data_IF_206468091823
#
_entry.id   IF_206468091823
#
_cell.length_a   1.000
_cell.length_b   1.000
_cell.length_c   1.000
_cell.angle_alpha   90.00
_cell.angle_beta   90.00
_cell.angle_gamma   90.00
#
_symmetry.space_group_name_H-M   'P 1'
#
loop_
_entity.id
_entity.type
_entity.pdbx_description
1 polymer ?
#
# COMPACT_ATOMS: atom_id res chain seq x y z
N UNK A 1 57.09 -35.63 -71.62
CA UNK A 1 56.65 -34.01 -71.38
C UNK A 1 55.18 -33.84 -71.54
N UNK A 2 54.60 -34.23 -70.49
CA UNK A 2 53.54 -33.25 -69.83
C UNK A 2 52.81 -32.99 -70.42
N UNK A 3 51.35 -32.94 -69.96
CA UNK A 3 50.41 -32.23 -69.63
C UNK A 3 49.18 -33.09 -68.56
N UNK A 4 49.54 -33.23 -67.31
CA UNK A 4 48.34 -33.18 -66.46
C UNK A 4 47.23 -32.52 -66.79
N UNK A 5 46.19 -33.04 -66.68
CA UNK A 5 44.61 -32.62 -66.50
C UNK A 5 45.00 -30.92 -65.04
N UNK A 6 44.61 -29.85 -65.47
CA UNK A 6 44.70 -28.84 -64.33
C UNK A 6 43.55 -29.63 -63.40
N UNK A 7 43.94 -29.63 -62.51
CA UNK A 7 43.09 -30.19 -60.93
C UNK A 7 42.40 -28.63 -60.78
N UNK A 8 41.59 -28.09 -61.04
CA UNK A 8 40.50 -27.07 -60.78
C UNK A 8 40.31 -27.28 -58.96
N UNK A 9 41.38 -26.81 -58.11
CA UNK A 9 41.19 -27.08 -56.90
C UNK A 9 40.21 -25.34 -56.79
N UNK A 10 38.71 -25.80 -56.72
CA UNK A 10 37.67 -24.87 -56.27
C UNK A 10 38.22 -24.65 -54.78
N UNK A 11 38.79 -23.64 -54.77
CA UNK A 11 39.07 -22.83 -53.29
C UNK A 11 37.83 -22.57 -52.98
N UNK A 12 37.53 -23.34 -51.97
CA UNK A 12 36.72 -23.36 -50.62
C UNK A 12 36.62 -22.26 -50.59
N UNK A 13 36.60 -20.96 -50.75
CA UNK A 13 35.96 -19.69 -49.27
C UNK A 13 35.06 -20.42 -48.36
N UNK A 14 35.14 -20.63 -47.13
CA UNK A 14 34.34 -20.56 -46.69
C UNK A 14 34.47 -19.04 -45.59
N UNK A 15 33.50 -18.96 -46.39
CA UNK A 15 32.52 -17.47 -46.10
C UNK A 15 32.20 -17.60 -44.61
N UNK A 16 33.20 -16.61 -44.22
CA UNK A 16 33.04 -16.85 -42.64
C UNK A 16 31.52 -16.04 -41.68
N UNK A 17 30.75 -16.61 -41.77
CA UNK A 17 29.66 -16.07 -41.54
C UNK A 17 29.41 -15.47 -39.98
N UNK A 18 31.06 -14.54 -39.58
CA UNK A 18 31.34 -13.70 -38.85
C UNK A 18 31.04 -12.20 -39.41
N UNK A 19 30.51 -11.33 -39.03
CA UNK A 19 29.80 -9.73 -39.03
C UNK A 19 28.18 -9.90 -39.60
N UNK A 20 27.57 -10.22 -39.13
CA UNK A 20 26.37 -9.28 -39.03
C UNK A 20 25.85 -8.56 -37.75
N UNK A 21 26.83 -9.15 -36.45
CA UNK A 21 26.86 -8.91 -34.85
C UNK A 21 27.56 -7.68 -34.57
N UNK A 22 28.13 -7.00 -36.20
CA UNK A 22 29.37 -5.74 -35.89
C UNK A 22 28.80 -4.57 -35.81
N UNK A 23 27.63 -4.22 -36.80
CA UNK A 23 26.35 -3.02 -36.86
C UNK A 23 25.37 -3.30 -36.66
N UNK A 24 24.85 -4.36 -35.71
CA UNK A 24 23.67 -3.60 -35.17
C UNK A 24 23.41 -2.70 -34.22
N UNK A 25 22.96 -2.01 -34.75
CA UNK A 25 22.51 -0.35 -33.98
C UNK A 25 21.62 -0.77 -32.53
N UNK A 26 22.54 -0.58 -31.52
CA UNK A 26 21.98 -1.12 -30.38
C UNK A 26 21.44 0.29 -29.36
N UNK A 27 20.73 1.65 -30.44
CA UNK A 27 20.26 2.31 -30.22
C UNK A 27 18.88 2.08 -30.00
N UNK A 28 18.20 0.93 -30.99
CA UNK A 28 16.87 0.75 -30.92
C UNK A 28 16.57 -0.25 -29.71
N UNK A 29 17.79 -0.72 -29.04
CA UNK A 29 17.45 -1.78 -27.88
C UNK A 29 17.09 -1.45 -26.88
N UNK A 30 18.31 -0.15 -26.33
CA UNK A 30 18.68 0.45 -25.06
C UNK A 30 17.54 1.43 -24.97
N UNK A 31 16.93 2.16 -26.92
CA UNK A 31 15.22 2.42 -26.32
C UNK A 31 14.36 1.98 -25.62
N UNK A 32 13.70 0.61 -26.69
CA UNK A 32 13.02 -0.26 -25.84
C UNK A 32 12.70 -0.90 -24.50
N UNK A 33 14.46 -1.20 -24.14
CA UNK A 33 14.47 -1.79 -22.81
C UNK A 33 14.03 -0.14 -21.80
N UNK A 34 14.61 0.79 -22.03
CA UNK A 34 14.19 2.56 -21.49
C UNK A 34 12.79 2.37 -21.16
N UNK A 35 12.05 2.42 -22.44
CA UNK A 35 10.78 2.68 -22.20
C UNK A 35 10.18 1.57 -21.53
N UNK A 36 10.60 0.03 -21.71
CA UNK A 36 9.96 -0.74 -20.25
C UNK A 36 10.71 -0.19 -18.97
N UNK A 37 11.72 0.23 -18.67
CA UNK A 37 12.00 0.75 -17.37
C UNK A 37 11.32 1.77 -16.83
N UNK A 38 10.89 2.84 -17.59
CA UNK A 38 9.72 3.95 -17.42
C UNK A 38 8.30 3.51 -16.98
N UNK A 39 8.35 2.82 -18.09
CA UNK A 39 6.94 1.89 -17.94
C UNK A 39 6.47 1.71 -16.68
N UNK A 40 7.52 0.25 -16.22
CA UNK A 40 7.61 -0.18 -14.76
C UNK A 40 8.05 0.58 -13.26
N UNK A 41 8.44 2.15 -14.06
CA UNK A 41 8.63 2.80 -12.88
C UNK A 41 7.59 3.56 -12.36
N UNK A 42 6.71 3.95 -13.30
CA UNK A 42 5.28 4.37 -13.69
C UNK A 42 4.17 3.37 -13.23
N UNK A 43 4.27 2.29 -13.58
CA UNK A 43 3.25 1.08 -12.92
C UNK A 43 3.69 0.59 -11.95
N UNK A 44 4.89 0.41 -11.24
CA UNK A 44 5.09 0.15 -9.97
C UNK A 44 5.08 1.02 -8.78
N UNK A 45 4.79 2.43 -9.02
CA UNK A 45 4.40 3.68 -8.59
C UNK A 45 3.15 3.29 -8.40
N UNK A 46 1.62 2.25 -9.12
CA UNK A 46 0.56 2.19 -8.98
C UNK A 46 0.67 1.37 -7.53
N UNK A 47 1.36 0.73 -6.87
CA UNK A 47 1.06 0.04 -5.89
C UNK A 47 0.99 0.85 -4.42
N UNK A 48 -0.52 0.93 -4.08
CA UNK A 48 -1.23 1.51 -2.57
C UNK A 48 -1.43 2.58 -3.08
N UNK A 49 -2.78 2.75 -3.85
CA UNK A 49 -4.09 3.76 -3.58
C UNK A 49 -5.37 2.86 -2.99
N UNK A 50 -5.04 2.05 -2.20
CA UNK A 50 -6.50 1.41 -1.29
C UNK A 50 -5.78 1.60 0.00
N UNK A 51 -5.33 2.73 0.55
CA UNK A 51 -5.52 3.30 1.84
C UNK A 51 -6.42 4.19 2.17
N UNK A 52 -7.73 4.55 2.24
CA UNK A 52 -8.56 5.14 3.30
C UNK A 52 -7.59 6.09 3.81
N UNK A 53 -6.70 6.97 3.64
CA UNK A 53 -6.10 7.70 4.64
C UNK A 53 -6.31 7.06 5.83
N UNK A 54 -5.29 6.45 6.74
CA UNK A 54 -5.16 6.36 7.82
C UNK A 54 -3.88 7.05 8.55
N UNK A 55 -4.10 8.04 9.01
CA UNK A 55 -2.81 9.34 9.33
C UNK A 55 -1.68 8.54 9.97
N UNK A 56 -0.50 8.19 9.46
CA UNK A 56 0.59 7.35 10.04
C UNK A 56 0.97 8.32 11.24
N UNK A 57 1.52 7.76 12.73
CA UNK A 57 1.82 8.25 13.45
C UNK A 57 3.30 9.07 13.18
N UNK A 58 3.03 9.87 13.98
CA UNK A 58 4.16 11.39 13.56
C UNK A 58 5.75 10.99 13.26
N UNK A 59 6.63 12.31 12.61
CA UNK A 59 7.44 11.45 11.95
C UNK A 59 8.83 11.60 12.70
N UNK A 60 8.76 10.78 14.08
CA UNK A 60 10.03 11.00 14.74
C UNK A 60 10.42 9.56 15.19
N UNK A 61 9.87 8.95 14.58
CA UNK A 61 10.08 7.19 14.37
C UNK A 61 10.70 6.61 13.33
N UNK A 62 11.73 7.50 12.58
CA UNK A 62 12.20 7.19 11.52
C UNK A 62 13.46 6.20 12.44
N UNK A 63 13.03 4.95 12.77
CA UNK A 63 13.97 3.70 12.59
C UNK A 63 14.11 2.32 13.19
N UNK A 64 12.98 2.27 13.62
CA UNK A 64 12.88 0.60 13.99
C UNK A 64 11.60 -0.20 13.43
N UNK A 65 11.56 -0.80 12.93
CA UNK A 65 10.79 -1.91 12.37
C UNK A 65 9.34 -2.28 12.54
N UNK A 66 8.80 -2.06 11.39
CA UNK A 66 7.64 -2.14 12.05
C UNK A 66 6.81 -3.50 11.88
N UNK A 67 6.96 -3.17 13.21
CA UNK A 67 5.72 -4.17 14.15
C UNK A 67 4.65 -4.16 13.85
N UNK A 68 3.45 -4.57 14.16
CA UNK A 68 1.96 -4.20 13.71
C UNK A 68 1.90 -3.71 15.12
N UNK A 69 1.91 -2.63 15.70
CA UNK A 69 1.55 -2.02 16.80
C UNK A 69 0.15 -2.38 17.02
N UNK A 70 -0.25 -3.64 18.56
CA UNK A 70 -1.34 -4.16 18.64
C UNK A 70 -2.31 -3.37 19.24
N UNK A 71 -3.81 -3.23 18.83
CA UNK A 71 -4.85 -2.41 19.33
C UNK A 71 -4.32 -2.04 21.18
N UNK A 72 -3.97 -3.16 21.66
CA UNK A 72 -3.24 -2.65 23.23
C UNK A 72 -1.96 -1.82 23.50
N UNK A 73 -1.13 -1.54 22.26
CA UNK A 73 -0.75 0.00 22.48
C UNK A 73 -0.56 1.04 22.29
N UNK A 74 -2.23 1.07 21.83
CA UNK A 74 -2.97 2.52 22.09
C UNK A 74 -3.94 3.08 22.99
N UNK A 75 -4.29 1.33 24.07
CA UNK A 75 -4.90 1.91 24.84
C UNK A 75 -4.71 2.91 25.78
N UNK A 76 -3.14 3.31 26.21
CA UNK A 76 -2.85 4.28 26.70
C UNK A 76 -3.36 5.79 26.52
N UNK A 77 -3.00 6.07 25.00
CA UNK A 77 -3.05 7.06 24.21
C UNK A 77 -4.31 7.75 23.37
N UNK A 78 -5.30 6.79 23.00
CA UNK A 78 -6.21 6.88 22.37
C UNK A 78 -7.53 6.28 23.29
N UNK A 79 -8.37 6.68 22.94
CA UNK A 79 -10.30 5.91 23.30
C UNK A 79 -10.23 5.15 21.55
N UNK A 80 -10.23 4.09 22.27
CA UNK A 80 -10.92 2.74 20.93
C UNK A 80 -12.69 3.03 20.66
N UNK A 81 -12.99 2.66 20.18
CA UNK A 81 -14.37 2.71 19.31
C UNK A 81 -14.69 1.93 18.74
N UNK A 82 -15.58 0.41 19.12
CA UNK A 82 -15.77 -0.73 18.34
C UNK A 82 -17.30 -1.02 17.75
N UNK A 83 -17.26 -0.42 16.87
CA UNK A 83 -18.50 -0.78 16.19
C UNK A 83 -18.53 -1.98 15.20
N UNK A 84 -19.61 -2.69 16.27
CA UNK A 84 -20.10 -4.33 16.09
C UNK A 84 -20.86 -4.54 15.02
N UNK A 85 -21.10 -6.23 14.24
CA UNK A 85 -22.14 -6.25 12.51
C UNK A 85 -23.37 -5.81 13.41
N UNK A 86 -24.06 -5.63 14.02
CA UNK A 86 -25.08 -5.44 14.89
C UNK A 86 -25.39 -3.97 15.11
N UNK A 87 -24.34 -2.97 14.46
CA UNK A 87 -24.45 -1.86 15.02
C UNK A 87 -24.17 -1.20 15.80
N UNK A 88 -23.77 -2.13 16.94
CA UNK A 88 -23.78 -1.57 18.30
C UNK A 88 -22.39 -1.21 18.28
N UNK A 89 -22.33 -0.01 19.40
CA UNK A 89 -20.67 0.57 19.88
C UNK A 89 -20.72 -0.19 21.07
N UNK A 90 -19.25 -0.10 20.85
CA UNK A 90 -18.66 0.21 22.49
C UNK A 90 -17.17 0.84 22.66
N UNK A 91 -17.00 1.80 24.15
CA UNK A 91 -15.97 2.42 24.05
C UNK A 91 -14.99 1.83 25.28
N UNK A 92 -13.56 1.58 24.92
CA UNK A 92 -12.79 0.76 25.76
C UNK A 92 -13.71 -0.28 26.41
N UNK A 93 -13.95 -0.96 25.52
CA UNK A 93 -14.90 -2.34 25.81
C UNK A 93 -16.23 -1.79 26.68
N UNK A 94 -16.58 -1.17 26.83
CA UNK A 94 -17.86 -0.66 27.37
C UNK A 94 -18.81 -0.65 26.59
N UNK A 95 -19.89 -1.38 26.37
CA UNK A 95 -20.89 -1.18 25.45
C UNK A 95 -21.96 0.04 25.70
N UNK A 96 -21.97 0.55 24.49
CA UNK A 96 -22.81 1.78 24.89
C UNK A 96 -24.40 1.88 24.34
N UNK A 97 -25.35 2.20 24.77
CA UNK A 97 -26.97 2.28 24.24
C UNK A 97 -27.16 2.94 23.20
N UNK A 98 -27.73 2.70 22.26
CA UNK A 98 -27.78 3.15 21.25
C UNK A 98 -28.54 5.11 21.36
N UNK A 99 -29.35 5.18 22.76
CA UNK A 99 -29.55 6.29 23.19
C UNK A 99 -28.79 7.38 24.21
N UNK A 100 -27.77 6.54 24.09
CA UNK A 100 -26.43 7.63 25.24
C UNK A 100 -25.88 8.58 24.25
N UNK A 101 -25.45 9.96 24.80
CA UNK A 101 -24.44 10.93 24.19
C UNK A 101 -23.28 10.10 24.36
N UNK A 102 -22.68 9.72 23.09
CA UNK A 102 -21.24 9.02 22.58
C UNK A 102 -20.37 10.49 22.31
N UNK A 103 -20.78 11.47 22.75
CA UNK A 103 -19.60 12.65 22.73
C UNK A 103 -19.52 12.70 24.27
N UNK A 104 -20.57 12.76 25.30
CA UNK A 104 -20.21 12.91 26.74
C UNK A 104 -19.49 11.81 27.32
N UNK A 105 -19.48 10.33 26.70
CA UNK A 105 -19.19 9.45 27.12
C UNK A 105 -17.27 9.79 26.63
N UNK A 106 -17.28 10.20 25.65
CA UNK A 106 -15.60 10.46 24.94
C UNK A 106 -15.12 11.74 25.58
N UNK A 107 -15.67 12.78 25.88
CA UNK A 107 -15.04 14.14 26.94
C UNK A 107 -14.69 13.16 28.22
N UNK A 108 -15.54 12.31 28.83
CA UNK A 108 -14.90 11.84 30.34
C UNK A 108 -13.47 10.92 29.91
N UNK A 109 -13.49 10.49 29.01
CA UNK A 109 -12.05 9.66 28.82
C UNK A 109 -11.06 10.62 28.82
N UNK A 110 -11.66 11.98 28.25
CA UNK A 110 -10.03 13.14 28.05
C UNK A 110 -8.85 12.71 27.67
N UNK A 111 -9.07 12.07 26.41
CA UNK A 111 -8.45 11.46 25.38
C UNK A 111 -8.35 12.77 24.28
N UNK A 112 -7.25 12.69 23.47
CA UNK A 112 -7.26 13.76 22.37
C UNK A 112 -7.36 12.59 21.02
N UNK A 113 -7.10 11.35 20.89
CA UNK A 113 -6.39 10.75 20.00
C UNK A 113 -8.05 9.69 19.95
N UNK A 114 -8.36 9.24 19.04
CA UNK A 114 -9.96 8.02 18.89
C UNK A 114 -9.05 7.33 17.85
N UNK A 115 -9.11 5.80 17.90
CA UNK A 115 -9.46 4.76 17.37
C UNK A 115 -10.91 4.34 16.90
N UNK A 116 -11.54 4.52 15.65
CA UNK A 116 -12.54 3.73 15.24
C UNK A 116 -12.06 2.04 14.68
N UNK A 117 -12.69 1.36 15.18
CA UNK A 117 -12.79 -0.32 14.80
C UNK A 117 -13.93 -0.69 14.68
N UNK A 118 -14.41 -0.54 12.80
CA UNK A 118 -15.65 -0.72 12.54
C UNK A 118 -15.90 -2.31 11.57
N UNK A 119 -16.83 -3.07 11.91
CA UNK A 119 -16.89 -4.15 11.45
C UNK A 119 -17.42 -4.18 9.85
N UNK A 120 -16.86 -5.23 9.06
CA UNK A 120 -17.19 -4.76 7.98
C UNK A 120 -18.60 -4.71 7.55
N UNK A 121 -19.66 -5.36 7.93
CA UNK A 121 -21.31 -5.28 7.94
C UNK A 121 -21.68 -4.09 8.97
N UNK A 122 -20.36 -3.42 9.32
CA UNK A 122 -21.50 -2.04 9.86
C UNK A 122 -22.20 -1.05 8.84
N UNK A 123 -22.99 -0.51 9.49
CA UNK A 123 -23.53 0.45 8.51
C UNK A 123 -22.94 1.92 8.55
N UNK A 124 -22.93 2.33 7.11
CA UNK A 124 -21.89 3.28 6.99
C UNK A 124 -22.27 4.80 8.47
N UNK A 125 -24.30 4.62 8.18
CA UNK A 125 -24.43 5.77 9.25
C UNK A 125 -24.10 5.59 10.57
N UNK A 126 -23.88 4.64 11.18
CA UNK A 126 -23.24 4.12 12.42
C UNK A 126 -21.73 5.16 12.94
N UNK A 127 -21.07 4.17 11.82
CA UNK A 127 -19.62 5.26 11.56
C UNK A 127 -19.53 6.53 11.26
N UNK A 128 -20.49 7.28 10.51
CA UNK A 128 -20.42 8.48 10.25
C UNK A 128 -20.83 9.52 11.82
N UNK A 129 -22.26 8.94 12.81
CA UNK A 129 -22.60 9.08 13.73
C UNK A 129 -21.20 9.46 14.88
N UNK A 130 -19.97 7.80 14.81
CA UNK A 130 -19.20 8.04 15.83
C UNK A 130 -17.69 8.90 15.67
N UNK A 131 -17.80 9.27 14.25
CA UNK A 131 -17.08 10.42 13.86
C UNK A 131 -17.10 11.70 14.20
N UNK A 132 -18.76 11.88 13.93
CA UNK A 132 -19.30 12.95 14.16
C UNK A 132 -19.30 13.73 15.81
N UNK A 133 -19.48 12.52 16.93
CA UNK A 133 -19.18 12.65 18.09
C UNK A 133 -17.89 12.90 18.53
N UNK A 134 -16.91 12.03 17.73
CA UNK A 134 -15.55 12.48 18.06
C UNK A 134 -15.17 14.00 17.52
N UNK A 135 -15.82 15.00 16.66
CA UNK A 135 -15.91 16.19 16.19
C UNK A 135 -16.46 17.01 17.70
N UNK A 136 -17.66 17.02 17.64
CA UNK A 136 -17.82 17.11 18.74
C UNK A 136 -17.03 17.73 20.11
N UNK A 137 -16.15 16.60 20.58
CA UNK A 137 -15.51 16.47 21.47
C UNK A 137 -14.25 17.54 20.95
N UNK A 138 -13.71 17.84 19.89
CA UNK A 138 -12.74 18.22 19.15
C UNK A 138 -12.15 17.19 19.28
N UNK A 139 -11.76 15.97 19.44
CA UNK A 139 -10.70 15.05 18.81
C UNK A 139 -9.57 15.38 17.47
N UNK A 140 -8.08 15.78 18.26
CA UNK A 140 -7.26 15.85 17.73
C UNK A 140 -7.15 14.96 16.17
N UNK A 141 -6.90 13.61 16.74
CA UNK A 141 -6.54 12.41 15.68
C UNK A 141 -7.73 11.61 16.01
N UNK A 142 -8.11 11.40 14.70
CA UNK A 142 -9.65 10.13 14.25
C UNK A 142 -8.75 9.81 13.27
N UNK A 143 -8.30 7.96 14.04
CA UNK A 143 -8.14 6.67 12.84
C UNK A 143 -9.32 5.88 12.90
N UNK A 144 -9.64 5.52 11.23
CA UNK A 144 -10.27 4.69 11.15
C UNK A 144 -9.86 2.81 10.80
N UNK A 145 -9.90 2.32 12.03
CA UNK A 145 -9.74 0.78 11.43
C UNK A 145 -11.08 0.01 11.01
N UNK A 146 -11.15 -1.21 10.16
CA UNK A 146 -11.73 -1.90 9.92
C UNK A 146 -11.44 -3.28 9.71
N UNK A 147 -12.15 -4.08 10.90
CA UNK A 147 -12.11 -5.39 11.50
C UNK A 147 -12.95 -6.35 10.83
N UNK A 148 -12.36 -6.91 9.73
CA UNK A 148 -13.06 -7.85 8.52
C UNK A 148 -11.83 -8.82 7.91
N UNK A 149 -12.20 -10.14 7.77
CA UNK A 149 -11.50 -11.27 7.34
C UNK A 149 -10.76 -11.37 6.28
#
# INVERSE_FOLDING_TARGET
>A
MVEEPESEEEEFELRRAQTEFEEMDLTPMVDVTFLLLIFFMITASFTMQKAIGFPPPSPDEQGASVQPKQLEDFKDECVIVEIHEDNSISIDEERIPLDANLAAMLATKGKNEMLIDAHENALHETVVKVVDAGNEVQMQRIRLGSRGG
#
